data_IF_314027681276
#
_entry.id   IF_314027681276
#
_cell.length_a   1.000
_cell.length_b   1.000
_cell.length_c   1.000
_cell.angle_alpha   90.00
_cell.angle_beta   90.00
_cell.angle_gamma   90.00
#
_symmetry.space_group_name_H-M   'P 1'
#
loop_
_entity.id
_entity.type
_entity.pdbx_description
1 polymer ?
#
# COMPACT_ATOMS: atom_id res chain seq x y z
N UNK A 1 9.32 12.54 -2.91
CA UNK A 1 9.32 11.94 -2.06
C UNK A 1 10.44 10.63 -2.82
N UNK A 2 11.04 10.33 -2.18
CA UNK A 2 12.01 9.08 -2.30
C UNK A 2 11.55 7.77 -2.55
N UNK A 3 11.62 7.47 -4.05
CA UNK A 3 11.34 6.05 -4.24
C UNK A 3 12.28 5.09 -3.67
N UNK A 4 11.01 4.14 -2.37
CA UNK A 4 11.40 3.43 -1.51
C UNK A 4 10.79 1.76 -2.50
N UNK A 5 11.92 1.20 -2.47
CA UNK A 5 11.68 -0.01 -2.76
C UNK A 5 10.72 -1.19 -1.48
N UNK A 6 9.76 -0.88 -1.56
CA UNK A 6 8.78 -2.13 -0.59
C UNK A 6 8.09 -2.86 -1.34
N UNK A 7 8.53 -4.30 -0.33
CA UNK A 7 8.44 -5.74 -1.42
C UNK A 7 6.62 -5.51 -1.21
N UNK A 8 6.31 -6.71 -2.00
CA UNK A 8 4.55 -6.92 -2.17
C UNK A 8 3.90 -7.26 -0.91
N UNK A 9 4.77 -7.77 0.16
CA UNK A 9 4.50 -8.49 1.43
C UNK A 9 4.33 -7.54 2.60
N UNK A 10 4.76 -6.72 1.77
CA UNK A 10 4.54 -4.92 2.89
C UNK A 10 3.56 -4.02 2.70
N UNK A 11 3.55 -4.16 1.41
CA UNK A 11 2.11 -3.43 0.64
C UNK A 11 0.85 -4.21 1.23
N UNK A 12 1.00 -5.33 1.00
CA UNK A 12 -0.28 -6.44 1.45
C UNK A 12 -0.68 -6.02 2.83
N UNK A 13 0.41 -6.48 3.62
CA UNK A 13 0.15 -5.84 4.94
C UNK A 13 -0.21 -4.43 5.46
N UNK A 14 0.24 -3.61 5.18
CA UNK A 14 -0.72 -2.13 4.94
C UNK A 14 -1.78 -2.48 4.93
N UNK A 15 -2.42 -2.94 3.81
CA UNK A 15 -3.69 -3.14 3.39
C UNK A 15 -4.78 -4.11 4.98
N UNK A 16 -3.54 -5.15 4.94
CA UNK A 16 -4.43 -5.57 5.92
C UNK A 16 -4.92 -4.63 7.46
N UNK A 17 -3.86 -4.18 7.44
CA UNK A 17 -4.09 -2.98 8.77
C UNK A 17 -5.15 -2.48 8.89
N UNK A 18 -5.07 -1.51 7.83
CA UNK A 18 -6.12 -0.51 7.20
C UNK A 18 -7.37 -1.24 7.42
N UNK A 19 -7.80 -2.50 6.86
CA UNK A 19 -8.80 -3.31 6.73
C UNK A 19 -9.28 -3.86 7.73
N UNK A 20 -8.30 -4.13 9.31
CA UNK A 20 -8.30 -4.04 10.39
C UNK A 20 -8.60 -2.58 11.45
N UNK A 21 -8.61 -1.72 10.84
CA UNK A 21 -9.64 -0.84 11.40
C UNK A 21 -8.39 0.33 12.03
N UNK A 22 -7.26 -0.10 11.61
CA UNK A 22 -5.72 1.15 11.59
C UNK A 22 -5.91 2.47 11.01
N UNK A 23 -5.57 3.28 11.79
CA UNK A 23 -5.39 4.81 10.63
C UNK A 23 -4.53 4.58 9.67
N UNK A 24 -4.62 5.21 8.38
CA UNK A 24 -3.92 5.45 7.12
C UNK A 24 -2.47 6.67 7.62
N UNK A 25 -2.74 7.17 8.52
CA UNK A 25 -1.91 8.08 9.22
C UNK A 25 -0.69 7.24 9.43
N UNK A 26 -0.80 6.57 10.59
CA UNK A 26 -0.45 5.85 11.31
C UNK A 26 0.75 4.72 10.51
N UNK A 27 -0.53 4.09 9.50
CA UNK A 27 0.25 2.95 8.82
C UNK A 27 1.45 3.65 7.82
N UNK A 28 1.15 5.14 7.20
CA UNK A 28 1.98 5.78 6.49
C UNK A 28 2.98 5.94 6.69
N UNK A 29 3.23 6.62 8.26
CA UNK A 29 4.31 6.71 8.95
C UNK A 29 5.04 5.31 9.10
N UNK A 30 4.43 4.24 9.42
CA UNK A 30 5.09 3.02 10.28
C UNK A 30 6.20 2.61 8.79
N UNK A 31 5.49 2.63 7.46
CA UNK A 31 5.91 2.42 6.45
C UNK A 31 6.80 3.55 5.80
N UNK A 32 6.82 4.57 6.33
CA UNK A 32 7.59 5.62 5.66
C UNK A 32 6.77 5.80 3.88
N UNK A 33 5.90 5.69 3.63
CA UNK A 33 5.22 6.20 2.66
C UNK A 33 3.92 7.34 2.66
N UNK A 34 3.65 7.40 1.65
CA UNK A 34 2.74 8.59 1.53
C UNK A 34 1.49 7.96 1.64
N UNK A 35 0.39 8.28 2.19
CA UNK A 35 -1.02 7.36 2.01
C UNK A 35 -1.41 7.62 0.47
N UNK A 36 -0.95 8.41 -0.58
CA UNK A 36 -1.20 8.60 -1.68
C UNK A 36 -0.56 7.01 -2.70
N UNK A 37 0.33 6.32 -1.60
CA UNK A 37 1.02 5.21 -2.13
C UNK A 37 0.20 4.38 -1.73
N UNK A 38 -0.41 4.20 -1.17
CA UNK A 38 -1.46 3.22 0.04
C UNK A 38 -2.48 3.09 -0.52
N UNK A 39 -3.46 4.15 -1.50
CA UNK A 39 -4.21 3.99 -2.05
C UNK A 39 -4.15 3.59 -3.62
N UNK A 40 -2.74 3.90 -4.46
CA UNK A 40 -2.41 3.10 -5.03
C UNK A 40 -2.36 1.66 -5.09
N UNK A 41 -1.79 1.36 -4.57
CA UNK A 41 -1.91 -0.26 -3.75
C UNK A 41 -3.50 -0.85 -3.55
N UNK A 42 -4.46 0.20 -2.90
CA UNK A 42 -6.00 -0.75 -3.02
C UNK A 42 -6.51 -0.98 -4.08
N UNK A 43 -6.20 0.81 -4.90
CA UNK A 43 -6.97 0.36 -6.62
C UNK A 43 -6.55 -0.47 -7.41
N UNK A 44 -5.06 -0.48 -7.38
CA UNK A 44 -4.13 -1.71 -7.98
C UNK A 44 -4.96 -3.59 -7.67
N UNK A 45 -5.49 -3.72 -6.67
CA UNK A 45 -5.80 -4.81 -6.20
C UNK A 45 -6.92 -4.86 -6.55
N UNK A 46 -8.03 -3.91 -6.40
CA UNK A 46 -9.22 -3.80 -7.18
C UNK A 46 -9.34 -4.25 -8.47
N UNK A 47 -8.31 -3.38 -9.34
CA UNK A 47 -8.50 -3.68 -10.51
C UNK A 47 -7.69 -4.81 -11.05
N UNK A 48 -6.63 -4.57 -10.60
CA UNK A 48 -6.04 -6.25 -10.73
C UNK A 48 -5.35 -7.58 -10.04
N UNK A 49 -6.30 -7.41 -8.89
CA UNK A 49 -5.95 -8.10 -7.79
C UNK A 49 -4.81 -8.44 -6.78
N UNK A 50 -3.79 -7.55 -7.43
CA UNK A 50 -3.33 -7.46 -6.76
C UNK A 50 -2.37 -6.20 -6.19
N UNK A 51 -1.27 -6.14 -5.49
CA UNK A 51 -0.98 -4.54 -4.98
C UNK A 51 0.42 -3.79 -5.96
N UNK A 52 0.60 -4.91 -6.87
CA UNK A 52 1.40 -5.11 -8.25
C UNK A 52 0.83 -4.68 -9.36
N UNK A 53 0.82 -3.53 -9.86
CA UNK A 53 0.59 -3.61 -11.47
C UNK A 53 0.70 -4.52 -12.39
N UNK A 54 0.16 -5.03 -13.28
CA UNK A 54 0.73 -6.01 -14.45
C UNK A 54 1.64 -5.14 -15.16
N UNK A 55 2.82 -5.29 -15.86
CA UNK A 55 3.69 -4.39 -16.10
C UNK A 55 3.17 -4.54 -17.99
N UNK A 56 3.27 -3.36 -18.58
CA UNK A 56 2.69 -2.80 -20.04
C UNK A 56 3.93 -3.29 -20.76
#
# INVERSE_FOLDING_TARGET
MVFRHISADFKVRALWLLDNGYVTEDVSDLLGVSERSIACWRSNVTNYGSVIPPRN
#
